data_IF_478141637100
#
_entry.id   IF_478141637100
#
_cell.length_a   1.000
_cell.length_b   1.000
_cell.length_c   1.000
_cell.angle_alpha   90.00
_cell.angle_beta   90.00
_cell.angle_gamma   90.00
#
_symmetry.space_group_name_H-M   'P 1'
#
loop_
_entity.id
_entity.type
_entity.pdbx_description
1 polymer ?
#
# COMPACT_ATOMS: atom_id res chain seq x y z
N UNK A 1 20.12 -3.49 -32.21
CA UNK A 1 20.45 -2.21 -31.60
C UNK A 1 20.56 -1.99 -29.90
N UNK A 2 21.22 -2.44 -29.24
CA UNK A 2 21.56 -2.41 -27.25
C UNK A 2 20.77 -0.91 -26.99
N UNK A 3 19.61 -0.59 -26.13
CA UNK A 3 18.98 0.08 -25.65
C UNK A 3 19.86 0.53 -24.56
N UNK A 4 20.99 1.84 -24.75
CA UNK A 4 21.61 2.23 -23.72
C UNK A 4 20.47 2.94 -22.64
N UNK A 5 20.02 1.94 -21.17
CA UNK A 5 19.41 3.16 -20.10
C UNK A 5 19.09 1.58 -19.29
N UNK A 6 18.77 2.39 -18.05
CA UNK A 6 18.33 1.05 -16.99
C UNK A 6 17.43 0.57 -17.30
N UNK A 7 17.05 -0.91 -17.84
CA UNK A 7 15.91 -1.63 -17.71
C UNK A 7 14.82 -1.79 -16.33
N UNK A 8 14.05 -1.21 -16.15
CA UNK A 8 12.82 -0.91 -15.19
C UNK A 8 11.95 -2.19 -15.59
N UNK A 9 12.35 -3.42 -15.85
CA UNK A 9 11.52 -4.73 -15.88
C UNK A 9 10.28 -4.40 -17.24
N UNK A 10 9.49 -5.20 -16.62
CA UNK A 10 8.14 -5.43 -17.49
C UNK A 10 6.94 -4.32 -17.82
N UNK A 11 6.12 -4.05 -18.18
CA UNK A 11 4.81 -3.11 -17.38
C UNK A 11 4.05 -3.99 -17.15
N UNK A 12 3.57 -3.93 -15.67
CA UNK A 12 2.20 -5.23 -15.42
C UNK A 12 1.04 -4.27 -15.59
N UNK A 13 0.47 -4.83 -16.24
CA UNK A 13 -0.98 -4.12 -16.06
C UNK A 13 -1.76 -4.62 -14.80
N UNK A 14 -2.17 -3.76 -14.55
CA UNK A 14 -3.13 -3.95 -12.88
C UNK A 14 -4.61 -3.31 -13.69
N UNK A 15 -5.79 -3.97 -13.50
CA UNK A 15 -6.80 -3.58 -13.77
C UNK A 15 -6.73 -2.87 -15.07
N UNK A 16 -7.43 -1.41 -15.09
CA UNK A 16 -7.70 -0.93 -15.85
C UNK A 16 -6.39 0.20 -16.65
N UNK A 17 -5.42 0.07 -15.81
CA UNK A 17 -3.67 0.46 -16.08
C UNK A 17 -2.63 -0.16 -16.63
N UNK A 18 -1.98 0.14 -16.94
CA UNK A 18 -0.84 -0.41 -17.28
C UNK A 18 0.72 0.33 -16.62
N UNK A 19 1.19 -0.50 -15.53
CA UNK A 19 2.15 0.13 -14.50
C UNK A 19 3.28 -0.38 -15.04
N UNK A 20 4.93 0.33 -15.05
CA UNK A 20 6.21 0.34 -14.78
C UNK A 20 6.24 -0.14 -13.17
N UNK A 21 6.53 -1.73 -13.34
CA UNK A 21 7.15 -2.05 -12.03
C UNK A 21 8.66 -1.85 -11.64
N UNK A 22 9.11 -1.28 -10.68
CA UNK A 22 10.39 -1.50 -10.03
C UNK A 22 10.61 -2.39 -8.91
N UNK A 23 9.65 -2.92 -8.45
CA UNK A 23 10.01 -3.68 -7.32
C UNK A 23 11.51 -5.02 -7.32
N UNK A 24 11.67 -5.65 -8.96
CA UNK A 24 12.57 -6.57 -8.90
C UNK A 24 14.11 -5.90 -8.90
N UNK A 25 14.12 -4.18 -8.64
CA UNK A 25 15.11 -3.85 -8.76
C UNK A 25 15.48 -2.95 -7.49
N UNK A 26 14.53 -3.44 -6.35
CA UNK A 26 14.41 -3.04 -4.75
C UNK A 26 14.65 -4.77 -3.73
N UNK A 27 15.30 -4.08 -2.95
CA UNK A 27 14.97 -4.86 -1.68
C UNK A 27 14.14 -4.47 -0.77
N UNK A 28 13.21 -5.25 -0.94
CA UNK A 28 11.75 -4.23 -0.69
C UNK A 28 11.87 -4.45 0.75
N UNK A 29 11.81 -5.85 1.68
CA UNK A 29 12.30 -5.72 2.86
C UNK A 29 12.98 -4.28 3.85
N UNK A 30 14.19 -4.48 3.05
CA UNK A 30 15.13 -3.29 3.99
C UNK A 30 14.45 -1.69 3.60
N UNK A 31 13.71 -1.27 2.40
CA UNK A 31 13.11 -0.36 1.95
C UNK A 31 12.13 0.56 2.46
N UNK A 32 11.04 -0.99 3.24
CA UNK A 32 10.21 -0.39 3.67
C UNK A 32 10.30 -0.73 5.23
N UNK A 33 11.07 -2.09 5.16
CA UNK A 33 11.25 -2.18 7.28
C UNK A 33 9.85 -2.76 7.55
N UNK A 34 9.84 -2.78 8.94
CA UNK A 34 8.22 -3.18 9.82
C UNK A 34 7.51 -2.75 9.23
N UNK A 35 6.74 -3.26 9.11
CA UNK A 35 4.78 -2.45 8.26
C UNK A 35 3.99 -2.49 9.80
N UNK A 36 3.33 -1.42 10.07
CA UNK A 36 2.51 -1.62 10.89
C UNK A 36 0.92 -0.68 10.21
N UNK A 37 0.12 -1.21 10.70
CA UNK A 37 -1.64 -0.91 10.37
C UNK A 37 -2.00 0.46 10.43
N UNK A 38 -2.48 1.39 9.83
CA UNK A 38 -2.97 2.77 10.18
C UNK A 38 -4.42 2.65 9.82
N UNK A 39 -4.92 1.99 8.68
CA UNK A 39 -6.51 1.80 8.89
C UNK A 39 -6.25 1.79 7.35
N UNK A 40 -7.98 1.23 7.48
CA UNK A 40 -8.42 1.04 5.76
C UNK A 40 -9.05 2.74 5.54
N UNK A 41 -8.91 2.91 4.30
CA UNK A 41 -9.14 4.70 3.59
C UNK A 41 -10.17 4.06 2.33
N UNK A 42 -10.73 2.74 1.94
CA UNK A 42 -11.68 2.76 1.52
C UNK A 42 -11.00 2.08 0.21
N UNK A 43 -12.54 2.08 -1.17
CA UNK A 43 -12.05 1.78 -2.17
C UNK A 43 -11.34 2.14 -3.30
N UNK A 44 -10.43 2.06 -3.75
CA UNK A 44 -9.86 2.86 -4.82
C UNK A 44 -10.35 2.38 -6.39
N UNK A 45 -11.71 3.22 -6.63
CA UNK A 45 -12.40 3.34 -7.17
C UNK A 45 -11.72 3.43 -8.96
N UNK A 46 -12.17 2.72 -10.23
CA UNK A 46 -12.08 3.38 -11.24
C UNK A 46 -12.84 4.19 -12.12
N UNK A 47 -12.19 5.50 -12.37
CA UNK A 47 -12.88 5.99 -13.50
C UNK A 47 -12.00 6.12 -14.70
N UNK A 48 -13.20 6.20 -15.80
CA UNK A 48 -13.32 6.51 -17.32
C UNK A 48 -13.57 8.04 -17.58
N UNK A 49 -12.37 8.60 -18.27
CA UNK A 49 -13.16 9.62 -19.48
C UNK A 49 -14.32 9.85 -20.04
N UNK A 50 -15.10 10.43 -20.05
CA UNK A 50 -16.37 10.62 -21.04
C UNK A 50 -15.50 12.03 -21.78
N UNK A 51 -15.43 11.42 -23.30
CA UNK A 51 -14.58 12.34 -23.88
C UNK A 51 -15.68 12.80 -24.52
N UNK A 52 -16.78 13.21 -24.24
CA UNK A 52 -18.22 14.12 -24.86
C UNK A 52 -17.81 15.40 -24.11
N UNK A 53 -17.64 15.29 -22.78
CA UNK A 53 -18.09 16.53 -21.96
C UNK A 53 -16.32 16.91 -21.18
N UNK A 54 -16.33 18.39 -21.48
CA UNK A 54 -15.07 18.83 -20.48
C UNK A 54 -15.84 19.73 -19.47
N UNK A 55 -15.02 19.44 -18.42
CA UNK A 55 -14.80 20.34 -16.82
C UNK A 55 -14.09 21.88 -17.56
N UNK A 56 -14.61 23.07 -16.80
CA UNK A 56 -14.30 24.15 -16.92
C UNK A 56 -12.41 24.25 -17.22
N UNK A 57 -11.57 23.48 -16.25
CA UNK A 57 -10.57 23.47 -16.47
C UNK A 57 -9.63 23.02 -18.04
N UNK A 58 -10.86 22.60 -18.67
CA UNK A 58 -10.53 21.98 -20.01
C UNK A 58 -10.24 20.52 -19.92
N UNK A 59 -10.46 19.89 -18.68
CA UNK A 59 -10.24 18.17 -18.37
C UNK A 59 -11.49 17.32 -19.14
N UNK A 60 -11.16 16.27 -19.54
CA UNK A 60 -12.09 15.30 -19.55
C UNK A 60 -12.98 15.19 -18.17
N UNK A 61 -14.41 15.09 -18.65
CA UNK A 61 -15.70 14.46 -17.55
C UNK A 61 -15.23 13.11 -16.90
N UNK A 62 -14.55 12.90 -15.47
CA UNK A 62 -14.24 11.29 -14.83
C UNK A 62 -15.77 10.78 -14.62
N UNK A 63 -16.00 9.43 -15.03
CA UNK A 63 -17.25 9.17 -15.17
C UNK A 63 -16.98 8.13 -13.60
N UNK A 64 -17.36 7.69 -12.47
CA UNK A 64 -17.42 6.27 -12.01
C UNK A 64 -17.70 4.60 -12.76
N UNK A 65 -16.72 3.89 -13.06
CA UNK A 65 -17.50 2.76 -13.76
C UNK A 65 -18.69 1.80 -12.87
N UNK A 66 -17.98 2.03 -11.68
CA UNK A 66 -18.60 1.22 -10.38
C UNK A 66 -17.50 -0.08 -10.31
N UNK A 67 -16.49 0.06 -10.85
CA UNK A 67 -15.49 -0.95 -10.75
C UNK A 67 -14.63 -0.22 -9.69
N UNK A 68 -13.97 -1.15 -8.85
CA UNK A 68 -12.48 -1.28 -7.92
C UNK A 68 -11.64 -1.53 -8.02
N UNK A 69 -10.17 -1.30 -7.91
CA UNK A 69 -9.04 -1.57 -8.16
C UNK A 69 -8.44 -2.22 -6.94
N UNK A 70 -9.06 -1.91 -5.99
CA UNK A 70 -8.76 -2.89 -4.87
C UNK A 70 -9.16 -1.95 -3.36
N UNK A 71 -8.87 -2.38 -2.46
CA UNK A 71 -8.78 -1.28 -0.94
C UNK A 71 -7.61 -0.70 -1.00
N UNK A 72 -7.77 0.39 -0.21
CA UNK A 72 -6.64 1.34 -0.01
C UNK A 72 -6.31 1.34 1.56
N UNK A 73 -5.51 0.87 1.93
CA UNK A 73 -4.69 0.34 3.69
C UNK A 73 -4.00 0.91 3.85
N UNK A 74 -4.11 2.30 4.87
CA UNK A 74 -2.51 2.88 5.23
C UNK A 74 -1.72 2.17 5.81
N UNK A 75 -0.51 1.97 5.89
CA UNK A 75 0.53 1.34 6.47
C UNK A 75 1.73 1.93 6.58
N UNK A 76 2.10 2.00 7.82
CA UNK A 76 3.23 2.54 8.44
C UNK A 76 4.42 1.92 8.16
N UNK A 77 5.66 2.63 7.73
CA UNK A 77 6.90 2.20 7.27
C UNK A 77 7.88 2.67 8.35
N UNK A 78 8.77 1.56 9.35
CA UNK A 78 9.55 1.94 10.12
C UNK A 78 10.97 2.73 9.32
N UNK A 79 10.92 2.25 7.79
CA UNK A 79 12.14 2.98 7.36
C UNK A 79 11.96 4.00 6.57
N UNK A 80 10.74 4.48 6.02
CA UNK A 80 10.34 5.43 5.39
C UNK A 80 9.71 6.64 6.28
N UNK A 81 9.43 6.40 7.38
CA UNK A 81 9.13 6.99 8.69
C UNK A 81 7.70 7.55 7.88
N UNK A 82 7.12 7.30 7.21
CA UNK A 82 5.75 8.07 6.99
C UNK A 82 4.66 7.10 6.81
N UNK A 83 3.29 7.89 6.42
CA UNK A 83 2.35 6.47 6.01
C UNK A 83 2.30 6.50 4.46
N UNK A 84 2.46 4.99 4.36
CA UNK A 84 2.20 4.49 2.84
C UNK A 84 0.92 4.03 2.59
N UNK A 85 0.19 4.40 1.25
CA UNK A 85 -1.10 3.58 0.82
C UNK A 85 -0.60 2.86 -0.56
N UNK A 86 -1.49 1.53 0.72
CA UNK A 86 -0.99 0.26 -0.53
C UNK A 86 -2.94 0.30 -1.35
N UNK A 87 -2.68 0.08 -2.67
CA UNK A 87 -3.71 -0.91 -2.53
C UNK A 87 -3.80 -2.44 -2.64
N UNK A 88 -4.66 -2.95 -1.82
CA UNK A 88 -4.90 -4.71 -1.75
C UNK A 88 -5.52 -4.88 -2.71
N UNK A 89 -5.12 -5.73 -4.04
CA UNK A 89 -5.95 -6.27 -5.07
C UNK A 89 -7.12 -7.29 -4.92
N UNK A 90 -6.32 -8.09 -3.95
CA UNK A 90 -7.25 -9.82 -3.78
C UNK A 90 -7.76 -9.78 -2.54
N UNK A 91 -8.50 -8.95 -1.75
CA UNK A 91 -9.14 -8.79 -0.31
C UNK A 91 -10.78 -7.33 -0.63
N UNK A 92 -11.79 -8.60 -0.63
CA UNK A 92 -13.04 -7.25 -0.32
C UNK A 92 -12.41 -6.27 0.88
N UNK A 93 -13.00 -5.32 1.41
CA UNK A 93 -13.05 -4.34 2.82
C UNK A 93 -13.41 -4.77 3.72
N UNK A 94 -14.61 -6.20 4.04
CA UNK A 94 -15.39 -7.15 4.79
C UNK A 94 -13.93 -7.59 5.08
N UNK A 95 -13.20 -8.53 4.04
CA UNK A 95 -11.96 -9.52 4.50
C UNK A 95 -11.20 -8.95 4.97
N UNK A 96 -10.87 -7.94 5.27
CA UNK A 96 -9.53 -7.36 5.40
C UNK A 96 -9.98 -6.51 6.97
N UNK A 97 -11.23 -5.93 7.60
CA UNK A 97 -11.79 -5.43 8.37
C UNK A 97 -11.94 -6.85 9.58
N UNK A 98 -12.51 -8.11 8.66
CA UNK A 98 -12.64 -9.07 9.72
C UNK A 98 -11.12 -9.92 10.44
N UNK A 99 -10.11 -9.81 9.88
CA UNK A 99 -8.37 -9.97 10.13
C UNK A 99 -8.63 -9.44 11.63
N UNK A 100 -8.96 -8.52 11.75
CA UNK A 100 -9.21 -7.70 13.12
C UNK A 100 -8.07 -7.42 13.96
N UNK A 101 -7.07 -6.70 12.52
CA UNK A 101 -5.68 -6.08 12.84
C UNK A 101 -6.39 -5.03 13.14
N UNK A 102 -5.60 -4.60 14.71
CA UNK A 102 -5.92 -3.33 15.44
C UNK A 102 -4.66 -1.61 14.93
N UNK A 103 -4.83 -0.90 14.98
CA UNK A 103 -4.08 0.27 15.28
C UNK A 103 -2.25 -0.05 15.70
N UNK A 104 -1.54 0.96 14.46
CA UNK A 104 -0.15 0.06 15.35
C UNK A 104 0.44 -1.21 14.97
N UNK A 105 -0.70 -2.29 14.82
CA UNK A 105 0.17 -3.66 15.13
C UNK A 105 0.40 -4.45 13.73
N UNK A 106 1.53 -5.19 13.82
CA UNK A 106 2.52 -5.64 12.82
C UNK A 106 1.70 -6.52 11.67
N UNK A 107 2.34 -5.95 10.40
CA UNK A 107 1.23 -6.67 9.76
C UNK A 107 2.17 -7.18 8.41
N UNK A 108 1.99 -8.27 7.90
CA UNK A 108 2.51 -8.79 6.40
C UNK A 108 1.67 -8.44 5.38
N UNK A 109 2.83 -8.11 4.04
CA UNK A 109 1.58 -7.77 2.82
C UNK A 109 2.20 -8.96 1.62
N UNK A 110 1.66 -9.69 0.87
CA UNK A 110 1.99 -10.94 0.33
C UNK A 110 2.40 -9.73 -1.35
N UNK A 111 3.40 -10.35 -2.13
CA UNK A 111 3.41 -9.97 -3.39
C UNK A 111 3.02 -8.72 -3.23
N UNK A 112 4.07 -7.53 -2.81
CA UNK A 112 4.31 -6.19 -2.71
C UNK A 112 4.79 -5.72 -4.32
N UNK A 113 4.03 -4.71 -5.15
CA UNK A 113 4.05 -4.16 -6.18
C UNK A 113 4.46 -2.91 -6.11
N UNK A 114 5.54 -2.40 -6.31
CA UNK A 114 5.98 -1.13 -6.38
C UNK A 114 5.85 -0.69 -7.99
N UNK A 115 5.02 0.46 -8.28
CA UNK A 115 4.82 1.02 -9.94
C UNK A 115 5.50 2.27 -9.52
N UNK A 116 6.04 2.67 -10.45
CA UNK A 116 6.71 4.35 -10.79
C UNK A 116 5.52 5.23 -12.24
N UNK A 117 5.41 6.17 -11.85
CA UNK A 117 4.95 6.46 -13.10
C UNK A 117 5.68 8.05 -13.05
N UNK A 118 5.81 8.91 -13.98
CA UNK A 118 6.44 10.23 -14.30
C UNK A 118 5.45 10.79 -15.38
N UNK A 119 4.86 11.89 -14.93
CA UNK A 119 3.69 13.10 -15.37
C UNK A 119 4.06 14.63 -14.62
N UNK A 120 4.18 15.09 -15.63
CA UNK A 120 5.30 16.41 -15.54
C UNK A 120 5.74 16.81 -14.42
N UNK A 121 6.57 16.38 -14.53
CA UNK A 121 7.83 16.22 -13.92
C UNK A 121 7.37 15.80 -12.49
N UNK A 122 6.70 15.21 -11.69
CA UNK A 122 6.22 14.68 -10.90
C UNK A 122 6.31 13.14 -11.10
N UNK A 123 7.41 12.82 -10.16
CA UNK A 123 7.53 11.06 -10.06
C UNK A 123 6.49 10.56 -8.88
N UNK A 124 5.55 10.04 -9.37
CA UNK A 124 4.28 9.54 -8.62
C UNK A 124 4.44 7.98 -8.44
N UNK A 125 4.62 7.35 -7.37
CA UNK A 125 4.83 5.79 -6.76
C UNK A 125 3.58 5.60 -6.23
N UNK A 126 2.97 4.03 -6.42
CA UNK A 126 1.94 3.61 -6.35
C UNK A 126 2.42 2.49 -6.09
N UNK A 127 2.11 1.99 -4.75
CA UNK A 127 1.93 0.43 -4.30
C UNK A 127 0.33 -0.23 -3.49
N UNK A 128 1.22 -1.77 -4.36
CA UNK A 128 0.05 -2.30 -4.81
C UNK A 128 0.63 -3.84 -4.08
N UNK A 129 -0.08 -4.36 -2.71
CA UNK A 129 0.15 -5.94 -2.89
C UNK A 129 -0.84 -6.65 -2.82
N UNK A 130 -1.22 -7.82 -2.84
CA UNK A 130 -2.52 -9.21 -3.01
C UNK A 130 -2.78 -9.05 -2.23
N UNK A 131 -2.21 -9.23 -0.41
CA UNK A 131 -3.21 -9.42 0.64
C UNK A 131 -2.32 -8.86 1.93
N UNK A 132 -2.86 -8.84 2.73
CA UNK A 132 -2.77 -7.86 3.81
C UNK A 132 -3.16 -9.25 5.07
N UNK A 133 -1.74 -9.45 6.17
CA UNK A 133 -1.96 -10.23 7.06
C UNK A 133 -1.72 -9.96 8.36
N UNK A 134 -2.14 -10.22 9.27
CA UNK A 134 -1.47 -10.01 10.87
C UNK A 134 -0.40 -10.57 10.79
N UNK A 135 0.89 -10.18 11.22
CA UNK A 135 2.05 -10.95 11.76
C UNK A 135 1.68 -11.44 12.79
N UNK A 136 1.57 -12.83 12.82
CA UNK A 136 1.65 -13.88 14.10
C UNK A 136 2.69 -13.55 15.03
N UNK A 137 3.25 -12.53 15.62
CA UNK A 137 4.62 -12.24 15.99
C UNK A 137 4.52 -11.54 17.65
N UNK A 138 3.32 -11.45 18.18
CA UNK A 138 3.42 -10.54 19.37
C UNK A 138 4.12 -11.35 20.33
N UNK A 139 5.78 -10.64 20.66
CA UNK A 139 6.24 -11.06 21.80
C UNK A 139 5.13 -10.75 23.03
N UNK A 140 4.63 -11.29 23.76
CA UNK A 140 4.05 -10.88 24.84
C UNK A 140 4.31 -9.31 25.47
N UNK A 141 3.82 -8.55 25.64
CA UNK A 141 3.59 -7.36 26.22
C UNK A 141 4.39 -7.64 27.23
N UNK A 142 5.62 -7.25 27.71
CA UNK A 142 6.44 -7.21 29.11
C UNK A 142 5.41 -6.74 29.79
N UNK A 143 4.70 -7.56 31.05
CA UNK A 143 3.99 -7.82 31.81
C UNK A 143 5.19 -6.82 33.17
N UNK A 144 4.14 -5.64 33.11
CA UNK A 144 4.75 -4.65 34.08
C UNK A 144 4.93 -5.50 35.45
N UNK A 145 5.84 -6.00 35.71
CA UNK A 145 6.17 -6.56 37.12
C UNK A 145 5.61 -5.04 37.88
N UNK A 146 4.90 -5.09 39.26
CA UNK A 146 4.90 -4.25 40.40
C UNK A 146 6.13 -4.61 41.22
N UNK A 147 7.15 -3.73 41.20
CA UNK A 147 8.20 -3.60 42.07
C UNK A 147 7.60 -4.27 43.48
N UNK A 148 8.33 -5.29 43.73
CA UNK A 148 7.90 -5.91 45.05
C UNK A 148 8.97 -5.01 45.63
N UNK A 149 8.25 -3.92 46.66
CA UNK A 149 8.77 -2.94 47.60
C UNK A 149 8.95 -3.96 48.59
N UNK A 150 10.25 -4.73 49.31
CA UNK A 150 10.25 -5.24 50.24
C UNK A 150 10.94 -3.84 51.45
N UNK A 151 10.16 -3.89 52.27
CA UNK A 151 9.82 -2.97 53.67
C UNK A 151 10.13 -3.70 54.26
N UNK A 152 11.55 -4.68 54.94
CA UNK A 152 12.07 -4.93 56.45
C UNK A 152 12.49 -3.94 56.98
N UNK A 153 11.90 -3.83 58.28
CA UNK A 153 12.49 -3.42 59.22
C UNK A 153 11.69 -1.63 59.75
#
# INVERSE_FOLDING_TARGET
MAKIGLNYGEKLQIVDKTYRVITDGLNVPEVLGKLSFRGIEGPDIIYEEDRTQRNPDGSFVQINTGEIRGIVVAIHSSVQHETLFFTIADMAQSEIEDLGIKYREEVELEDIVITHTHVNRNDIYKLFASKIKKKNGGTPLKENKPLDNKKDN
#
